data_IF_406602140270
#
_entry.id   IF_406602140270
#
_cell.length_a   1.000
_cell.length_b   1.000
_cell.length_c   1.000
_cell.angle_alpha   90.00
_cell.angle_beta   90.00
_cell.angle_gamma   90.00
#
_symmetry.space_group_name_H-M   'P 1'
#
loop_
_entity.id
_entity.type
_entity.pdbx_description
1 polymer ?
#
# COMPACT_ATOMS: atom_id res chain seq x y z
N UNK A 1 -30.25 4.31 -6.98
CA UNK A 1 -28.83 3.97 -6.94
C UNK A 1 -28.77 3.88 -5.34
N UNK A 2 -28.55 2.90 -4.90
CA UNK A 2 -27.69 2.72 -3.61
C UNK A 2 -26.03 4.06 -3.49
N UNK A 3 -26.40 4.68 -2.50
CA UNK A 3 -25.38 5.26 -2.10
C UNK A 3 -23.89 4.50 -1.93
N UNK A 4 -22.67 4.97 -2.25
CA UNK A 4 -21.71 3.92 -1.78
C UNK A 4 -21.06 4.76 -0.35
N UNK A 5 -20.96 4.50 0.55
CA UNK A 5 -21.09 5.13 1.41
C UNK A 5 -18.92 5.15 2.17
N UNK A 6 -18.61 6.08 2.49
CA UNK A 6 -17.02 6.58 2.74
C UNK A 6 -16.70 4.95 3.89
N UNK A 7 -16.82 4.66 4.47
CA UNK A 7 -17.15 3.05 5.46
C UNK A 7 -16.62 2.01 4.38
N UNK A 8 -17.43 1.32 3.19
CA UNK A 8 -17.13 0.96 2.23
C UNK A 8 -15.92 1.20 0.78
N UNK A 9 -15.57 2.90 0.97
CA UNK A 9 -14.38 3.01 0.08
C UNK A 9 -13.20 2.02 1.08
N UNK A 10 -13.46 2.51 2.33
CA UNK A 10 -12.37 2.04 3.20
C UNK A 10 -12.11 0.32 3.22
N UNK A 11 -13.12 -0.25 3.42
CA UNK A 11 -13.34 -1.46 3.29
C UNK A 11 -12.65 -1.99 2.03
N UNK A 12 -13.15 -1.51 0.89
CA UNK A 12 -13.16 -1.64 -0.33
C UNK A 12 -11.27 -1.27 -0.67
N UNK A 13 -10.63 -0.54 -0.16
CA UNK A 13 -9.12 -0.45 0.20
C UNK A 13 -8.45 -1.69 1.00
N UNK A 14 -9.06 -1.88 2.13
CA UNK A 14 -8.47 -2.93 2.77
C UNK A 14 -8.51 -4.53 2.57
N UNK A 15 -9.27 -4.52 1.31
CA UNK A 15 -10.00 -5.83 1.02
C UNK A 15 -10.84 -6.57 1.51
N UNK A 16 -11.56 -5.75 2.53
CA UNK A 16 -12.25 -6.62 3.49
C UNK A 16 -13.24 -6.55 3.45
N UNK A 17 -14.06 -5.82 2.25
CA UNK A 17 -15.47 -6.28 1.83
C UNK A 17 -16.07 -8.09 1.40
N UNK A 18 -17.11 -8.49 1.30
CA UNK A 18 -17.78 -9.25 0.67
C UNK A 18 -17.64 -9.58 -0.73
N UNK A 19 -17.26 -10.37 -1.40
CA UNK A 19 -17.48 -10.09 -2.91
C UNK A 19 -18.38 -9.54 -3.88
N UNK A 20 -19.98 -9.72 -3.30
CA UNK A 20 -20.81 -9.05 -3.78
C UNK A 20 -20.83 -7.52 -3.33
N UNK A 21 -20.58 -7.14 -2.00
CA UNK A 21 -19.78 -5.59 -1.78
C UNK A 21 -18.76 -5.11 -2.70
N UNK A 22 -17.55 -5.82 -2.88
CA UNK A 22 -16.94 -5.60 -3.76
C UNK A 22 -17.60 -4.79 -5.02
N UNK A 23 -17.81 -5.99 -5.91
CA UNK A 23 -18.24 -6.20 -7.04
C UNK A 23 -18.85 -5.28 -7.63
N UNK A 24 -20.04 -4.78 -6.09
CA UNK A 24 -21.05 -3.82 -6.13
C UNK A 24 -20.53 -1.78 -6.20
N UNK A 25 -19.45 -2.23 -5.28
CA UNK A 25 -18.22 -0.88 -5.16
C UNK A 25 -17.63 -0.69 -6.72
N UNK A 26 -17.07 -1.80 -7.52
CA UNK A 26 -16.25 -1.36 -8.04
C UNK A 26 -17.70 -0.96 -9.47
N UNK A 27 -18.64 -1.76 -10.17
CA UNK A 27 -19.22 -0.82 -11.07
C UNK A 27 -19.52 0.49 -10.12
N UNK A 28 -20.29 0.91 -8.91
CA UNK A 28 -20.13 2.21 -8.99
C UNK A 28 -19.42 2.91 -8.88
N UNK A 29 -17.75 2.48 -8.90
CA UNK A 29 -16.68 3.63 -9.14
C UNK A 29 -16.43 3.22 -10.57
N UNK A 30 -16.93 2.65 -11.27
CA UNK A 30 -16.81 2.50 -12.91
C UNK A 30 -18.28 3.50 -13.40
N UNK A 31 -19.04 3.80 -13.19
CA UNK A 31 -20.20 4.46 -13.20
C UNK A 31 -20.23 5.94 -12.77
N UNK A 32 -19.17 6.20 -11.80
CA UNK A 32 -19.10 7.62 -11.61
C UNK A 32 -17.83 8.11 -10.34
N UNK A 33 -17.38 9.31 -11.67
CA UNK A 33 -15.90 9.96 -11.46
C UNK A 33 -16.14 10.77 -10.03
N UNK A 34 -17.23 11.37 -9.44
CA UNK A 34 -17.37 11.65 -8.28
C UNK A 34 -16.40 10.95 -7.09
N UNK A 35 -17.00 9.60 -7.49
CA UNK A 35 -16.90 8.51 -6.65
C UNK A 35 -15.47 8.05 -6.49
N UNK A 36 -14.82 8.07 -7.75
CA UNK A 36 -12.94 8.28 -7.81
C UNK A 36 -12.76 9.16 -7.18
N UNK A 37 -13.05 10.31 -7.59
CA UNK A 37 -12.45 11.35 -6.59
C UNK A 37 -12.16 10.88 -5.09
N UNK A 38 -13.29 10.09 -4.88
CA UNK A 38 -14.10 10.41 -3.16
C UNK A 38 -12.80 9.15 -2.62
N UNK A 39 -12.81 8.23 -3.78
CA UNK A 39 -11.90 7.07 -3.29
C UNK A 39 -10.33 7.75 -3.32
N UNK A 40 -10.27 8.09 -3.95
CA UNK A 40 -8.59 8.85 -4.47
C UNK A 40 -8.07 10.22 -3.47
N UNK A 41 -9.26 10.59 -2.90
CA UNK A 41 -8.78 11.33 -1.21
C UNK A 41 -8.74 10.63 0.07
N UNK A 42 -9.90 9.53 -0.14
CA UNK A 42 -9.74 8.72 1.16
C UNK A 42 -8.12 8.09 0.93
N UNK A 43 -7.88 7.38 0.29
CA UNK A 43 -6.52 6.79 -0.17
C UNK A 43 -5.85 7.96 0.41
N UNK A 44 -5.11 9.39 -0.21
CA UNK A 44 -4.56 9.94 0.73
C UNK A 44 -4.37 10.39 2.27
N UNK A 45 -6.08 10.24 2.95
CA UNK A 45 -6.11 10.52 4.22
C UNK A 45 -5.44 9.55 4.45
N UNK A 46 -5.67 8.38 4.27
CA UNK A 46 -5.03 6.92 4.91
C UNK A 46 -3.44 7.46 4.79
N UNK A 47 -2.81 7.71 3.61
CA UNK A 47 -1.44 7.53 3.78
C UNK A 47 -0.52 8.95 4.44
N UNK A 48 -1.66 10.36 4.86
CA UNK A 48 -1.14 11.03 5.75
C UNK A 48 -1.43 10.39 7.18
N UNK A 49 -1.94 9.59 7.68
CA UNK A 49 -1.60 8.95 8.68
C UNK A 49 -0.41 7.78 8.63
N UNK A 50 0.11 7.57 8.07
CA UNK A 50 1.03 6.45 7.87
C UNK A 50 2.54 6.62 7.64
N UNK A 51 2.78 7.50 8.62
CA UNK A 51 4.29 7.83 8.60
C UNK A 51 5.39 6.50 9.27
N UNK A 52 4.85 5.64 9.17
CA UNK A 52 5.60 4.71 9.88
C UNK A 52 6.66 4.03 8.64
N UNK A 53 8.26 3.72 9.17
CA UNK A 53 9.08 3.03 8.43
C UNK A 53 8.55 2.02 7.61
N UNK A 54 7.55 0.86 7.97
CA UNK A 54 6.69 -0.03 7.37
C UNK A 54 6.22 0.23 6.56
N UNK A 55 4.99 1.52 6.57
CA UNK A 55 4.38 1.98 5.33
C UNK A 55 4.97 2.42 4.15
N UNK A 56 6.28 3.20 4.46
CA UNK A 56 7.27 3.74 3.25
C UNK A 56 7.65 2.42 2.45
N UNK A 57 8.13 1.43 3.45
CA UNK A 57 8.77 0.40 2.67
C UNK A 57 8.12 -0.37 2.22
N UNK A 58 6.90 -1.07 2.53
CA UNK A 58 6.10 -1.56 1.68
C UNK A 58 5.48 -1.14 0.36
N UNK A 59 5.21 0.61 0.34
CA UNK A 59 4.61 1.35 -0.79
C UNK A 59 5.61 1.48 -1.64
N UNK A 60 6.64 1.34 -1.45
CA UNK A 60 8.24 1.77 -2.57
C UNK A 60 8.56 0.44 -2.84
N UNK A 61 8.00 -0.91 -2.59
CA UNK A 61 8.16 -2.40 -2.37
C UNK A 61 9.81 -2.56 -2.34
N UNK A 62 10.45 -1.64 -1.42
CA UNK A 62 11.77 -1.69 -0.83
C UNK A 62 11.85 -3.23 -0.24
N UNK A 63 12.82 -3.96 -1.05
CA UNK A 63 13.14 -5.57 -0.85
C UNK A 63 14.15 -5.58 0.72
N UNK A 64 13.96 -6.25 1.90
CA UNK A 64 15.17 -6.33 2.60
C UNK A 64 16.15 -7.28 2.20
N UNK A 65 17.26 -6.89 2.43
CA UNK A 65 18.84 -7.78 2.12
C UNK A 65 18.35 -9.06 2.75
N UNK A 66 18.86 -10.10 1.87
CA UNK A 66 18.66 -11.57 2.21
C UNK A 66 19.80 -11.91 3.22
N UNK A 67 19.33 -12.59 4.03
CA UNK A 67 20.01 -12.80 5.00
C UNK A 67 21.30 -13.53 4.91
N UNK A 68 21.51 -14.64 3.44
CA UNK A 68 23.24 -14.30 2.99
C UNK A 68 24.15 -13.28 2.83
N UNK A 69 23.60 -11.58 2.23
CA UNK A 69 23.84 -10.34 2.14
C UNK A 69 24.07 -10.14 3.49
N UNK A 70 22.78 -9.88 4.52
CA UNK A 70 23.46 -9.34 5.78
C UNK A 70 24.83 -9.84 6.38
N UNK A 71 24.46 -11.70 6.11
CA UNK A 71 25.84 -12.28 6.92
C UNK A 71 27.28 -12.01 6.00
N UNK A 72 27.29 -11.71 5.08
CA UNK A 72 28.43 -10.52 4.10
C UNK A 72 28.68 -9.85 4.84
N UNK A 73 27.66 -8.59 4.81
CA UNK A 73 27.88 -7.67 5.11
C UNK A 73 28.68 -7.46 6.78
N UNK A 74 27.73 -8.13 7.65
CA UNK A 74 28.37 -8.73 9.31
C UNK A 74 30.18 -8.99 8.74
N UNK A 75 30.17 -9.77 7.64
CA UNK A 75 31.56 -10.28 7.51
C UNK A 75 32.92 -9.55 7.32
N UNK A 76 32.05 -8.18 6.40
CA UNK A 76 32.87 -7.24 5.50
C UNK A 76 33.17 -7.32 4.22
N UNK A 77 32.56 -8.56 3.49
CA UNK A 77 33.17 -9.14 2.65
C UNK A 77 31.95 -8.67 1.58
N UNK A 78 30.83 -7.63 1.84
CA UNK A 78 29.64 -7.50 0.65
C UNK A 78 30.14 -6.33 -0.19
N UNK A 79 29.65 -6.59 -1.39
CA UNK A 79 30.15 -5.36 -2.58
C UNK A 79 30.21 -3.77 -2.32
N UNK A 80 30.72 -3.53 -2.54
CA UNK A 80 30.86 -1.97 -2.06
C UNK A 80 29.15 -1.60 -2.41
N UNK A 81 28.69 -1.49 -3.91
CA UNK A 81 27.28 -0.85 -3.98
C UNK A 81 26.51 -1.71 -3.32
N UNK A 82 26.74 -2.45 -2.75
CA UNK A 82 25.43 -2.97 -1.70
C UNK A 82 25.72 -2.64 -0.51
N UNK A 83 26.82 -2.80 0.32
CA UNK A 83 27.28 -1.86 1.48
C UNK A 83 26.87 -0.55 1.26
N UNK A 84 26.49 0.42 0.84
CA UNK A 84 26.24 1.49 0.31
C UNK A 84 24.76 1.97 0.54
N UNK A 85 23.94 0.50 0.26
CA UNK A 85 22.29 0.27 0.36
C UNK A 85 22.27 0.30 1.90
N UNK A 86 23.20 -0.50 2.35
CA UNK A 86 23.21 -0.32 4.19
C UNK A 86 23.28 0.21 5.25
N UNK A 87 24.47 0.87 5.07
CA UNK A 87 25.43 1.86 5.57
C UNK A 87 24.33 2.90 5.94
#
# INVERSE_FOLDING_TARGET
MQKVTREQLHGYLEDALSDAETARVEQALRESEPLRRMLRATMQERDRGEHSIGAIWCRQRLSCPTREQLGSYLLKVLEPDHLGYID
#
